data_IF_024731359049
#
_entry.id   IF_024731359049
#
_cell.length_a   1.000
_cell.length_b   1.000
_cell.length_c   1.000
_cell.angle_alpha   90.00
_cell.angle_beta   90.00
_cell.angle_gamma   90.00
#
_symmetry.space_group_name_H-M   'P 1'
#
loop_
_entity.id
_entity.type
_entity.pdbx_description
1 polymer ?
#
# COMPACT_ATOMS: atom_id res chain seq x y z
N UNK A 1 -49.36 -2.91 -42.98
CA UNK A 1 -47.54 -2.91 -42.49
C UNK A 1 -47.76 -2.12 -40.91
N UNK A 2 -47.71 -3.06 -40.50
CA UNK A 2 -47.30 -2.21 -39.30
C UNK A 2 -45.88 -1.95 -39.06
N UNK A 3 -45.43 -0.30 -38.82
CA UNK A 3 -44.46 -0.04 -38.36
C UNK A 3 -43.80 -0.59 -37.10
N UNK A 4 -43.30 -1.28 -36.59
CA UNK A 4 -42.49 -1.52 -35.37
C UNK A 4 -41.47 -0.32 -35.49
N UNK A 5 -42.17 0.58 -34.41
CA UNK A 5 -41.33 1.99 -33.53
C UNK A 5 -40.83 0.96 -32.46
N UNK A 6 -39.55 1.16 -33.18
CA UNK A 6 -38.08 0.39 -32.03
C UNK A 6 -37.97 1.85 -31.28
N UNK A 7 -38.33 1.20 -29.92
CA UNK A 7 -38.29 2.30 -28.31
C UNK A 7 -36.84 2.55 -28.51
N UNK A 8 -36.23 4.04 -28.19
CA UNK A 8 -35.23 5.06 -28.33
C UNK A 8 -35.11 4.48 -26.65
N UNK A 9 -33.71 3.61 -26.95
CA UNK A 9 -33.32 3.95 -25.95
C UNK A 9 -32.51 4.98 -25.58
N UNK A 10 -33.15 5.63 -23.50
CA UNK A 10 -32.66 6.88 -23.09
C UNK A 10 -31.47 6.36 -22.42
N UNK A 11 -30.57 7.00 -22.13
CA UNK A 11 -29.71 6.55 -21.44
C UNK A 11 -29.65 7.62 -20.20
N UNK A 12 -29.09 7.78 -19.30
CA UNK A 12 -29.33 8.42 -17.89
C UNK A 12 -27.91 9.32 -18.10
N UNK A 13 -27.91 10.64 -18.06
CA UNK A 13 -26.72 10.88 -17.68
C UNK A 13 -26.34 11.30 -16.21
N UNK A 14 -26.84 10.30 -15.35
CA UNK A 14 -26.37 10.41 -14.18
C UNK A 14 -25.30 9.19 -14.45
N UNK A 15 -24.21 9.29 -13.91
CA UNK A 15 -23.35 7.89 -13.96
C UNK A 15 -22.96 8.18 -12.37
N UNK A 16 -23.39 6.54 -12.15
CA UNK A 16 -23.49 6.03 -10.56
C UNK A 16 -22.26 6.43 -9.70
N UNK A 17 -21.92 6.84 -8.65
CA UNK A 17 -20.82 6.88 -8.55
C UNK A 17 -20.28 5.59 -8.39
N UNK A 18 -18.86 5.08 -8.76
CA UNK A 18 -18.26 3.49 -8.17
C UNK A 18 -17.92 3.60 -7.07
N UNK A 19 -18.06 2.10 -6.74
CA UNK A 19 -17.64 2.12 -5.04
C UNK A 19 -16.25 2.13 -5.41
N UNK A 20 -14.95 2.44 -4.39
CA UNK A 20 -13.60 2.56 -4.70
C UNK A 20 -13.19 1.90 -3.06
N UNK A 21 -11.88 1.14 -3.43
CA UNK A 21 -11.31 0.83 -2.43
C UNK A 21 -10.33 1.37 -2.11
N UNK A 22 -9.94 1.57 -1.32
CA UNK A 22 -8.44 2.30 -0.38
C UNK A 22 -7.53 1.89 -1.00
N UNK A 23 -6.93 3.20 -2.12
CA UNK A 23 -5.44 2.65 -2.10
C UNK A 23 -4.20 3.72 -1.14
N UNK A 24 -3.60 3.07 0.06
CA UNK A 24 -2.58 3.66 0.65
C UNK A 24 -1.45 3.52 0.68
N UNK A 25 -0.73 1.84 0.58
CA UNK A 25 0.28 1.68 0.51
C UNK A 25 1.35 2.24 0.09
N UNK A 26 1.07 3.12 -1.04
CA UNK A 26 1.74 3.43 -1.89
C UNK A 26 2.69 4.60 -1.21
N UNK A 27 1.77 5.52 -0.23
CA UNK A 27 2.31 6.48 0.59
C UNK A 27 2.82 6.19 1.75
N UNK A 28 2.75 4.95 2.26
CA UNK A 28 3.54 4.70 3.76
C UNK A 28 5.04 3.83 3.10
N UNK A 29 5.67 3.37 2.29
CA UNK A 29 6.74 2.96 1.28
C UNK A 29 7.41 4.46 1.17
N UNK A 30 8.66 3.62 1.72
CA UNK A 30 10.14 4.51 1.06
C UNK A 30 10.20 4.66 -0.03
N UNK A 31 10.38 5.81 -0.76
CA UNK A 31 10.56 6.18 -2.23
C UNK A 31 12.09 7.14 -1.91
N UNK A 32 12.59 7.31 -1.49
CA UNK A 32 13.84 8.17 -1.52
C UNK A 32 15.47 7.01 -2.33
N UNK A 33 15.49 7.15 -3.39
CA UNK A 33 16.77 6.38 -3.76
C UNK A 33 17.41 7.59 -4.46
N UNK A 34 18.40 7.10 -4.38
CA UNK A 34 19.90 8.44 -5.41
C UNK A 34 19.65 7.50 -7.00
N UNK A 35 19.74 8.14 -7.64
CA UNK A 35 20.27 7.87 -9.26
C UNK A 35 18.66 7.76 -9.85
N UNK A 36 18.81 7.00 -11.34
CA UNK A 36 17.65 6.62 -11.71
C UNK A 36 17.85 5.15 -12.41
N UNK A 37 17.02 4.10 -11.53
CA UNK A 37 16.88 2.74 -11.88
C UNK A 37 16.87 2.19 -13.01
N UNK A 38 18.04 2.24 -13.96
CA UNK A 38 17.64 1.67 -15.05
C UNK A 38 18.34 0.18 -15.89
N UNK A 39 18.75 -0.07 -14.69
CA UNK A 39 19.14 -1.59 -14.71
C UNK A 39 18.27 -2.41 -13.97
N UNK A 40 16.93 -1.95 -14.28
CA UNK A 40 16.29 -3.40 -13.51
C UNK A 40 16.43 -3.75 -11.81
N UNK A 41 17.25 -3.12 -11.31
CA UNK A 41 17.39 -3.31 -9.76
C UNK A 41 18.43 -2.15 -8.99
N UNK A 42 17.49 -2.21 -7.88
CA UNK A 42 18.18 -1.35 -7.42
C UNK A 42 18.79 -1.87 -5.58
N UNK A 43 20.00 -1.68 -4.90
CA UNK A 43 20.74 -1.86 -4.57
C UNK A 43 20.66 -1.46 -3.41
N UNK A 44 20.15 -1.81 -1.85
CA UNK A 44 19.77 -0.99 -0.80
C UNK A 44 20.60 -1.55 0.34
N UNK A 45 21.82 -0.66 0.86
CA UNK A 45 22.66 -1.02 1.45
C UNK A 45 22.08 -1.70 3.12
N UNK A 46 22.48 -2.36 3.77
CA UNK A 46 21.98 -3.06 5.16
C UNK A 46 23.32 -2.61 6.02
N UNK A 47 23.35 -1.49 6.74
CA UNK A 47 24.01 -1.93 8.07
C UNK A 47 23.53 -3.02 9.44
N UNK A 48 24.59 -3.46 9.64
CA UNK A 48 24.28 -4.27 11.04
C UNK A 48 24.97 -3.15 11.78
N UNK A 49 24.55 -3.42 13.43
CA UNK A 49 25.27 -2.87 14.51
C UNK A 49 26.64 -2.73 14.09
N UNK A 50 27.73 -1.89 14.40
CA UNK A 50 29.29 -1.60 14.46
C UNK A 50 29.53 -2.10 15.75
N UNK A 51 30.40 -3.11 15.43
CA UNK A 51 31.03 -3.82 16.80
C UNK A 51 32.01 -2.89 17.97
N UNK A 52 32.00 -2.75 18.54
CA UNK A 52 32.59 -1.46 19.83
C UNK A 52 33.34 -2.65 20.39
N UNK A 53 34.85 -3.07 19.64
CA UNK A 53 35.39 -3.40 20.55
C UNK A 53 36.27 -2.86 22.28
N UNK A 54 35.59 -2.75 23.16
CA UNK A 54 35.90 -1.99 24.58
C UNK A 54 37.03 -2.83 24.92
N UNK A 55 38.20 -2.37 25.42
CA UNK A 55 39.23 -2.66 26.85
C UNK A 55 39.09 -2.02 28.19
N UNK A 56 39.84 -2.34 29.15
CA UNK A 56 39.55 -2.17 30.32
C UNK A 56 40.43 -1.00 30.19
N UNK A 57 40.18 -0.10 30.70
CA UNK A 57 40.78 1.19 31.13
C UNK A 57 42.18 1.02 31.69
N UNK A 58 42.68 1.55 31.20
CA UNK A 58 44.40 1.55 31.25
C UNK A 58 45.24 0.06 30.91
N UNK A 59 44.69 -0.63 29.50
CA UNK A 59 44.97 -1.58 28.56
C UNK A 59 44.63 -0.86 27.43
N UNK A 60 46.01 -0.33 26.94
CA UNK A 60 45.88 0.19 25.46
C UNK A 60 46.79 -1.06 24.74
N UNK A 61 45.84 -1.89 24.48
CA UNK A 61 46.67 -2.91 23.76
C UNK A 61 46.03 -2.26 22.22
N UNK A 62 46.92 -2.20 21.14
CA UNK A 62 45.84 -1.38 19.88
C UNK A 62 44.87 -2.41 19.33
N UNK A 63 44.25 -1.86 18.95
CA UNK A 63 42.99 -2.05 18.41
C UNK A 63 43.05 -2.48 16.89
N UNK A 64 42.95 -3.65 16.26
CA UNK A 64 43.30 -4.29 14.84
C UNK A 64 42.07 -3.42 13.80
N UNK A 65 42.55 -2.93 13.12
CA UNK A 65 41.49 -2.21 11.94
C UNK A 65 40.69 -3.05 11.26
N UNK A 66 39.68 -3.39 11.47
CA UNK A 66 38.05 -3.96 11.04
C UNK A 66 38.16 -3.07 10.22
N UNK A 67 37.93 -3.91 8.55
CA UNK A 67 37.01 -3.32 7.01
C UNK A 67 36.25 -3.40 7.49
N UNK A 68 35.27 -2.29 7.46
CA UNK A 68 33.64 -2.13 7.64
C UNK A 68 33.12 -2.74 6.34
N UNK A 69 32.33 -3.86 6.83
CA UNK A 69 31.72 -4.88 6.19
C UNK A 69 29.82 -4.20 5.65
N UNK A 70 29.48 -3.83 4.56
CA UNK A 70 27.92 -3.44 4.24
C UNK A 70 27.43 -4.24 3.19
N UNK A 71 26.66 -5.01 3.90
CA UNK A 71 25.66 -6.16 3.01
C UNK A 71 24.49 -5.16 2.19
N UNK A 72 24.21 -5.56 1.37
CA UNK A 72 23.71 -5.04 -0.09
C UNK A 72 21.72 -5.70 -0.15
N UNK A 73 21.16 -5.19 0.11
CA UNK A 73 19.59 -6.75 -0.64
C UNK A 73 19.43 -5.57 -1.75
N UNK A 74 18.59 -6.52 -2.56
CA UNK A 74 18.80 -6.44 -4.38
C UNK A 74 17.64 -5.70 -4.44
N UNK A 75 16.30 -4.90 -3.89
CA UNK A 75 15.32 -4.75 -4.98
C UNK A 75 15.35 -5.27 -6.48
N UNK A 76 14.33 -6.09 -6.98
CA UNK A 76 14.21 -6.06 -8.16
C UNK A 76 12.83 -5.72 -8.73
N UNK A 77 13.22 -4.89 -9.96
CA UNK A 77 11.78 -4.34 -10.64
C UNK A 77 11.23 -5.72 -11.61
N UNK A 78 10.55 -6.41 -11.07
CA UNK A 78 9.80 -6.81 -11.42
C UNK A 78 8.39 -7.06 -11.82
N UNK A 79 7.73 -5.95 -11.69
CA UNK A 79 6.47 -5.60 -11.46
C UNK A 79 5.92 -4.78 -12.71
N UNK A 80 4.82 -5.39 -13.97
CA UNK A 80 4.66 -4.43 -15.01
C UNK A 80 2.62 -4.15 -15.02
N UNK A 81 2.41 -3.26 -14.84
CA UNK A 81 0.78 -3.06 -15.05
C UNK A 81 0.54 -2.35 -16.07
N UNK A 82 0.04 -2.64 -17.27
CA UNK A 82 -0.80 -1.93 -17.87
C UNK A 82 -2.02 -1.98 -18.08
N UNK A 83 -2.42 -0.67 -18.86
CA UNK A 83 -4.14 -0.77 -19.20
C UNK A 83 -4.24 -0.22 -20.96
N UNK A 84 -4.70 -1.30 -21.44
CA UNK A 84 -4.87 -0.84 -23.14
C UNK A 84 -6.58 -1.19 -23.56
N UNK A 85 -7.31 -0.54 -23.59
CA UNK A 85 -8.39 -0.31 -23.68
C UNK A 85 -8.91 0.50 -25.17
N UNK A 86 -9.25 -0.20 -26.27
CA UNK A 86 -9.34 0.47 -27.71
C UNK A 86 -10.86 1.44 -27.22
N UNK A 87 -11.48 2.19 -27.74
CA UNK A 87 -12.14 3.37 -27.62
C UNK A 87 -12.58 3.81 -29.03
N UNK A 88 -13.71 3.09 -29.75
CA UNK A 88 -14.15 3.05 -31.58
C UNK A 88 -14.80 4.08 -31.47
N UNK A 89 -14.45 5.36 -32.61
CA UNK A 89 -14.64 6.39 -32.32
C UNK A 89 -16.74 6.54 -32.76
N UNK A 90 -16.30 5.66 -33.75
CA UNK A 90 -18.08 5.46 -34.06
C UNK A 90 -19.32 5.40 -33.24
N UNK A 91 -18.35 4.27 -31.85
CA UNK A 91 -19.33 4.02 -30.96
C UNK A 91 -19.31 5.05 -30.13
N UNK A 92 -18.23 5.94 -29.97
CA UNK A 92 -17.90 6.84 -28.76
C UNK A 92 -19.12 8.25 -28.95
N UNK A 93 -19.35 8.63 -30.48
CA UNK A 93 -20.21 9.04 -31.02
C UNK A 93 -21.93 9.53 -30.91
N UNK A 94 -21.75 7.79 -30.66
CA UNK A 94 -23.09 7.57 -30.40
C UNK A 94 -23.61 7.26 -28.32
N UNK A 95 -22.29 7.79 -27.92
CA UNK A 95 -22.39 7.13 -26.23
C UNK A 95 -22.72 8.73 -25.70
N UNK A 96 -23.20 9.53 -24.86
CA UNK A 96 -22.92 10.28 -23.80
C UNK A 96 -21.33 10.63 -23.34
N UNK A 97 -21.08 12.10 -23.88
CA UNK A 97 -19.70 12.67 -23.56
C UNK A 97 -19.16 12.48 -22.48
N UNK A 98 -20.22 12.23 -21.23
CA UNK A 98 -19.08 11.81 -19.43
C UNK A 98 -18.68 10.70 -19.74
N UNK A 99 -19.02 9.68 -20.65
CA UNK A 99 -18.65 8.18 -20.54
C UNK A 99 -16.91 7.80 -20.92
N UNK A 100 -16.37 8.26 -21.73
CA UNK A 100 -15.49 8.36 -22.02
C UNK A 100 -14.37 8.55 -21.04
N UNK A 101 -14.43 9.70 -20.36
CA UNK A 101 -14.06 10.92 -19.19
C UNK A 101 -14.09 9.76 -17.91
N UNK A 102 -15.13 9.19 -17.52
CA UNK A 102 -15.08 8.17 -16.83
C UNK A 102 -14.23 6.98 -17.31
N UNK A 103 -13.67 6.27 -18.04
CA UNK A 103 -13.88 5.28 -18.49
C UNK A 103 -11.85 5.57 -18.18
N UNK A 104 -11.45 7.09 -18.19
CA UNK A 104 -10.31 7.27 -18.39
C UNK A 104 -10.07 7.15 -16.65
N UNK A 105 -10.76 7.72 -15.50
CA UNK A 105 -10.67 7.79 -14.12
C UNK A 105 -10.93 6.37 -14.30
N UNK A 106 -11.67 5.68 -14.20
CA UNK A 106 -12.06 4.47 -14.24
C UNK A 106 -10.24 3.84 -14.01
N UNK A 107 -10.02 4.13 -15.17
CA UNK A 107 -8.69 3.14 -15.85
C UNK A 107 -7.58 3.49 -14.86
N UNK A 108 -7.40 4.86 -14.17
CA UNK A 108 -6.59 5.58 -13.95
C UNK A 108 -6.62 4.87 -12.10
N UNK A 109 -7.56 4.43 -11.85
CA UNK A 109 -7.87 3.74 -10.46
C UNK A 109 -7.59 2.48 -10.81
N UNK A 110 -7.72 1.83 -11.54
CA UNK A 110 -8.00 0.58 -11.38
C UNK A 110 -6.23 0.26 -11.27
N UNK A 111 -5.57 1.32 -11.97
CA UNK A 111 -4.02 1.29 -11.75
C UNK A 111 -3.12 1.27 -10.83
N UNK A 112 -3.96 2.20 -10.20
CA UNK A 112 -3.69 2.07 -8.62
C UNK A 112 -3.42 1.40 -8.08
N UNK A 113 -5.19 1.06 -7.91
CA UNK A 113 -5.21 -0.52 -6.64
C UNK A 113 -4.85 -1.07 -7.59
N UNK A 114 -4.02 -1.77 -8.41
CA UNK A 114 -3.42 -2.80 -8.47
C UNK A 114 -1.60 -2.88 -8.20
N UNK A 115 -1.59 -1.18 -8.38
CA UNK A 115 0.23 -0.78 -7.36
C UNK A 115 0.15 -1.44 -6.16
N UNK A 116 -1.27 -0.89 -5.38
CA UNK A 116 -1.54 -0.89 -3.95
C UNK A 116 -1.84 -2.21 -3.66
N UNK A 117 -2.18 -3.00 -4.51
CA UNK A 117 -2.52 -4.34 -4.11
C UNK A 117 -0.97 -5.39 -4.21
N UNK A 118 -0.47 -4.94 -5.29
CA UNK A 118 1.22 -5.62 -5.26
C UNK A 118 1.75 -5.47 -4.09
N UNK A 119 1.93 -3.85 -3.37
CA UNK A 119 2.62 -3.81 -2.52
C UNK A 119 1.91 -4.24 -0.81
N UNK A 120 0.88 -4.03 -0.73
CA UNK A 120 -0.15 -5.17 -0.18
C UNK A 120 1.14 -6.51 0.04
N UNK A 121 0.83 -7.34 -1.23
CA UNK A 121 1.27 -8.37 -1.39
C UNK A 121 2.38 -8.67 -0.92
N UNK A 122 3.58 -7.65 -1.35
CA UNK A 122 4.67 -7.43 -0.52
C UNK A 122 4.94 -7.61 0.72
N UNK A 123 3.74 -6.86 1.37
CA UNK A 123 3.68 -6.94 2.79
C UNK A 123 3.54 -7.79 3.24
N UNK A 124 2.51 -8.53 2.97
CA UNK A 124 2.20 -9.95 3.29
C UNK A 124 3.03 -11.48 3.20
N UNK A 125 3.84 -10.74 2.46
CA UNK A 125 4.80 -12.25 2.13
C UNK A 125 6.47 -11.64 2.54
N UNK A 126 6.16 -10.74 2.62
CA UNK A 126 7.86 -10.00 3.24
C UNK A 126 7.84 -9.75 5.14
N UNK A 127 6.63 -10.11 5.31
CA UNK A 127 6.12 -9.86 6.85
C UNK A 127 6.83 -10.76 7.87
N UNK A 128 6.92 -10.57 9.34
CA UNK A 128 6.44 -11.53 9.83
C UNK A 128 5.17 -11.99 10.37
N UNK A 129 4.92 -12.95 10.86
CA UNK A 129 3.58 -13.45 11.18
C UNK A 129 3.65 -12.83 12.81
N UNK A 130 2.38 -12.30 13.05
CA UNK A 130 2.17 -12.19 14.70
C UNK A 130 1.30 -13.03 15.35
N UNK A 131 1.10 -12.98 16.36
CA UNK A 131 0.68 -13.93 17.31
C UNK A 131 -0.68 -14.60 16.53
N UNK A 132 -0.88 -15.96 15.38
CA UNK A 132 -1.88 -16.59 15.01
C UNK A 132 -2.81 -16.99 15.68
N UNK A 133 -2.81 -17.39 17.19
CA UNK A 133 -3.64 -18.28 17.76
C UNK A 133 -4.42 -17.33 18.80
N UNK A 134 -4.27 -16.14 18.72
CA UNK A 134 -5.34 -14.90 19.66
C UNK A 134 -6.17 -14.56 18.93
N UNK A 135 -7.85 -14.61 18.62
CA UNK A 135 -9.13 -14.34 18.23
C UNK A 135 -9.16 -12.70 18.81
N UNK A 136 -8.90 -11.56 17.80
CA UNK A 136 -9.33 -10.31 18.23
C UNK A 136 -10.76 -10.12 18.77
N UNK A 137 -10.77 -9.39 19.93
CA UNK A 137 -12.18 -9.44 20.69
C UNK A 137 -11.97 -7.81 20.92
N UNK A 138 -12.94 -7.09 21.40
CA UNK A 138 -13.16 -5.60 21.82
C UNK A 138 -12.62 -5.02 23.04
N UNK A 139 -12.05 -6.18 23.93
CA UNK A 139 -11.28 -6.08 24.49
C UNK A 139 -9.93 -6.80 24.72
N UNK A 140 -9.10 -7.54 24.16
CA UNK A 140 -8.08 -7.90 23.48
C UNK A 140 -7.21 -7.39 22.13
N UNK A 141 -8.19 -6.12 21.41
CA UNK A 141 -7.48 -5.55 20.39
C UNK A 141 -6.44 -4.60 20.59
N UNK A 142 -6.48 -4.11 21.54
CA UNK A 142 -5.80 -3.20 22.57
C UNK A 142 -4.80 -3.34 22.79
N UNK A 143 -4.55 -4.07 23.70
CA UNK A 143 -3.49 -4.77 24.29
C UNK A 143 -2.39 -5.57 23.06
N UNK A 144 -3.69 -6.33 21.98
CA UNK A 144 -2.22 -6.79 20.92
C UNK A 144 -2.37 -5.77 20.20
N UNK A 145 -2.17 -4.59 20.06
CA UNK A 145 -1.85 -3.21 19.16
C UNK A 145 -0.63 -2.95 19.90
N UNK A 146 -0.96 -3.03 21.23
CA UNK A 146 0.92 -2.45 22.20
C UNK A 146 1.59 -3.64 22.31
N UNK A 147 0.69 -4.85 22.54
CA UNK A 147 2.00 -6.01 22.16
C UNK A 147 2.93 -5.84 20.76
N UNK A 148 2.32 -5.76 19.81
CA UNK A 148 2.79 -5.88 18.52
C UNK A 148 3.96 -4.80 18.52
N UNK A 149 3.54 -3.43 18.89
CA UNK A 149 4.30 -2.48 18.53
C UNK A 149 5.42 -2.43 20.04
N UNK A 150 5.31 -3.16 21.07
CA UNK A 150 5.95 -3.84 21.93
C UNK A 150 7.51 -4.67 21.31
N UNK A 151 7.19 -5.76 20.50
CA UNK A 151 7.62 -6.66 19.42
C UNK A 151 8.60 -5.60 18.94
N UNK A 152 8.33 -4.78 17.96
CA UNK A 152 8.79 -3.83 17.67
C UNK A 152 10.13 -3.07 18.31
N UNK A 153 9.70 -2.77 19.47
CA UNK A 153 10.48 -1.78 19.84
C UNK A 153 11.22 -2.53 20.66
N UNK A 154 11.43 -3.65 20.97
CA UNK A 154 12.40 -4.77 21.65
C UNK A 154 13.08 -5.30 20.20
N UNK A 155 12.79 -5.57 19.22
CA UNK A 155 13.51 -5.31 17.77
C UNK A 155 14.62 -4.26 17.48
N UNK A 156 14.32 -3.37 18.58
CA UNK A 156 15.10 -1.88 18.54
C UNK A 156 14.65 -1.21 16.87
N UNK A 157 13.09 -1.43 16.50
CA UNK A 157 13.05 -0.07 15.23
C UNK A 157 12.15 0.74 16.07
N UNK A 158 12.86 2.27 15.33
CA UNK A 158 12.17 3.23 15.73
C UNK A 158 10.92 3.85 15.80
N UNK A 159 10.33 4.16 16.80
CA UNK A 159 8.95 4.11 17.01
C UNK A 159 7.96 5.55 16.15
N UNK A 160 8.94 6.23 15.53
CA UNK A 160 8.95 7.45 13.90
C UNK A 160 8.45 6.57 12.89
N UNK A 161 7.86 6.68 12.12
CA UNK A 161 6.70 6.59 10.93
C UNK A 161 6.81 5.08 11.08
N UNK A 162 6.48 4.65 12.11
CA UNK A 162 5.51 3.87 12.43
C UNK A 162 4.03 3.90 11.87
N UNK A 163 3.44 2.82 11.05
CA UNK A 163 1.99 2.99 11.14
C UNK A 163 1.30 1.71 10.72
N UNK A 164 0.00 1.79 10.51
CA UNK A 164 -0.68 0.59 10.78
C UNK A 164 -1.96 0.40 10.27
N UNK A 165 -2.28 -0.76 9.56
CA UNK A 165 -3.66 -0.73 8.64
C UNK A 165 -4.02 -1.93 8.92
N UNK A 166 -5.54 -1.83 9.37
CA UNK A 166 -6.00 -2.57 10.08
C UNK A 166 -7.58 -2.50 8.78
N UNK A 167 -8.31 -4.11 9.10
CA UNK A 167 -9.50 -4.27 8.26
C UNK A 167 -10.72 -3.49 9.17
N UNK A 168 -11.91 -3.40 8.19
CA UNK A 168 -12.96 -2.33 8.83
C UNK A 168 -13.33 -3.07 9.75
N UNK A 169 -13.17 -4.58 9.94
CA UNK A 169 -14.00 -5.35 10.92
C UNK A 169 -13.10 -4.94 12.15
N UNK A 170 -11.31 -5.08 12.44
CA UNK A 170 -10.38 -4.92 13.24
C UNK A 170 -10.89 -3.52 13.63
N UNK A 171 -10.84 -2.55 12.62
CA UNK A 171 -11.33 -0.98 12.98
C UNK A 171 -12.46 -0.57 14.08
N UNK A 172 -13.62 -1.44 13.59
CA UNK A 172 -14.81 -1.57 14.36
C UNK A 172 -14.27 -1.82 15.67
N UNK A 173 -13.69 -3.01 15.54
CA UNK A 173 -13.73 -3.66 17.42
C UNK A 173 -12.65 -2.39 17.86
N UNK A 174 -11.50 -2.21 17.73
CA UNK A 174 -10.68 -0.55 17.65
C UNK A 174 -12.07 0.27 18.66
N UNK A 175 -12.85 1.05 17.61
CA UNK A 175 -13.86 1.67 18.16
C UNK A 175 -14.89 1.08 19.31
N UNK A 176 -15.09 -0.06 19.51
CA UNK A 176 -15.46 -0.96 20.33
C UNK A 176 -14.72 -0.94 22.32
N UNK A 177 -13.74 -1.02 21.86
CA UNK A 177 -12.69 -0.93 22.96
C UNK A 177 -12.40 -0.04 23.71
N UNK A 178 -13.17 -0.58 25.01
CA UNK A 178 -13.20 0.28 26.56
C UNK A 178 -12.23 1.21 26.99
N UNK A 179 -11.16 0.61 26.54
CA UNK A 179 -9.93 1.22 26.74
C UNK A 179 -10.03 2.34 26.17
N UNK A 180 -10.16 2.56 24.82
CA UNK A 180 -10.64 3.59 23.83
C UNK A 180 -11.59 4.58 24.49
N UNK A 181 -12.55 4.51 24.33
CA UNK A 181 -13.77 4.91 25.09
C UNK A 181 -13.51 5.89 26.51
N UNK A 182 -12.63 5.21 27.13
CA UNK A 182 -12.58 5.73 28.52
C UNK A 182 -11.26 6.93 28.68
N UNK A 183 -10.48 7.00 27.20
CA UNK A 183 -9.41 7.24 27.60
C UNK A 183 -9.51 9.27 27.10
N UNK A 184 -10.66 9.72 27.80
CA UNK A 184 -11.10 11.26 27.81
C UNK A 184 -11.56 11.88 26.78
N UNK A 185 -11.21 13.31 26.72
CA UNK A 185 -11.87 14.15 25.54
C UNK A 185 -11.76 13.60 23.81
N UNK A 186 -10.45 12.80 24.07
CA UNK A 186 -10.46 12.73 22.67
C UNK A 186 -11.40 11.01 22.16
N UNK A 187 -11.76 10.81 23.39
CA UNK A 187 -12.40 9.42 22.58
C UNK A 187 -14.04 9.77 22.35
N UNK A 188 -13.99 11.25 23.11
CA UNK A 188 -15.47 11.43 22.60
C UNK A 188 -15.31 12.63 21.07
N UNK A 189 -14.38 12.41 20.66
CA UNK A 189 -14.32 13.42 18.95
C UNK A 189 -14.11 11.82 18.38
N UNK A 190 -13.78 11.07 18.78
CA UNK A 190 -13.30 9.19 17.87
C UNK A 190 -14.46 9.18 17.70
N UNK A 191 -15.15 9.23 18.79
CA UNK A 191 -16.91 8.73 18.43
C UNK A 191 -17.29 9.03 17.88
N UNK A 192 -17.73 10.56 17.61
CA UNK A 192 -17.99 11.76 16.81
C UNK A 192 -17.69 11.97 15.81
N UNK A 193 -16.26 11.39 15.51
CA UNK A 193 -15.65 11.49 13.56
C UNK A 193 -15.46 9.95 13.22
N UNK A 194 -15.27 9.42 13.82
CA UNK A 194 -14.71 8.06 13.48
C UNK A 194 -13.49 7.73 12.89
N UNK A 195 -12.51 8.78 13.72
CA UNK A 195 -11.02 8.39 13.28
C UNK A 195 -10.35 7.92 14.07
N UNK A 196 -9.46 7.33 13.97
CA UNK A 196 -8.79 6.41 15.33
C UNK A 196 -7.19 7.31 15.52
N UNK A 197 -7.39 7.94 14.22
CA UNK A 197 -5.88 8.78 14.67
C UNK A 197 -4.37 7.84 14.84
N UNK A 198 -4.23 7.75 16.12
CA UNK A 198 -2.42 7.71 16.29
C UNK A 198 -2.99 6.64 18.26
N UNK A 199 -2.75 6.03 18.04
CA UNK A 199 -2.43 4.53 19.31
C UNK A 199 -1.20 4.36 19.38
N UNK A 200 -0.64 4.88 20.77
CA UNK A 200 0.87 4.60 21.20
C UNK A 200 2.00 5.18 19.86
N UNK A 201 1.47 5.77 19.78
CA UNK A 201 2.52 6.59 18.92
C UNK A 201 2.41 5.87 17.46
N UNK A 202 1.59 4.90 16.85
CA UNK A 202 0.90 4.84 15.66
C UNK A 202 0.16 5.22 15.16
N UNK A 203 0.04 5.79 13.38
CA UNK A 203 -0.73 5.89 12.82
C UNK A 203 -1.01 4.61 12.44
N UNK A 204 -2.63 4.55 12.53
CA UNK A 204 -4.41 3.90 12.08
C UNK A 204 -4.67 4.51 10.96
N UNK A 205 -4.91 3.09 10.31
CA UNK A 205 -5.89 3.75 8.95
C UNK A 205 -6.38 2.18 8.45
N UNK A 206 -7.52 2.44 8.28
CA UNK A 206 -8.62 1.72 7.58
C UNK A 206 -8.32 1.52 6.22
N UNK A 207 -7.89 0.25 6.10
CA UNK A 207 -7.72 -0.69 4.91
C UNK A 207 -8.80 -1.81 3.90
N UNK A 208 -9.51 -1.69 3.07
CA UNK A 208 -10.46 -2.55 3.18
C UNK A 208 -10.19 -3.08 1.38
N UNK A 209 -9.15 -2.99 1.12
CA UNK A 209 -8.81 -4.04 0.19
C UNK A 209 -7.62 -5.05 0.29
N UNK A 210 -7.81 -6.01 1.11
CA UNK A 210 -7.18 -7.20 1.64
C UNK A 210 -8.02 -8.43 0.86
N UNK A 211 -6.74 -9.17 0.09
CA UNK A 211 -7.26 -10.34 -0.78
C UNK A 211 -7.96 -11.27 0.04
N UNK A 212 -7.36 -11.21 1.19
CA UNK A 212 -7.65 -12.67 2.53
C UNK A 212 -8.21 -11.73 3.39
N UNK A 213 -9.51 -11.77 3.63
CA UNK A 213 -10.22 -11.90 5.09
C UNK A 213 -9.56 -11.95 6.38
N UNK A 214 -8.68 -12.74 5.79
CA UNK A 214 -7.86 -13.58 7.37
C UNK A 214 -7.08 -12.64 7.80
N UNK A 215 -6.58 -11.48 7.24
CA UNK A 215 -5.27 -10.28 7.78
C UNK A 215 -6.54 -9.37 8.61
N UNK A 216 -6.24 -9.29 9.59
CA UNK A 216 -6.52 -8.19 10.87
C UNK A 216 -6.13 -6.69 10.61
N UNK A 217 -4.91 -6.99 11.09
CA UNK A 217 -3.75 -5.82 10.59
C UNK A 217 -2.39 -6.25 10.26
N UNK A 218 -2.07 -5.08 9.43
CA UNK A 218 -0.22 -5.38 9.11
C UNK A 218 0.15 -3.61 10.31
N UNK A 219 1.14 -3.81 10.75
CA UNK A 219 1.69 -3.21 11.80
C UNK A 219 3.05 -2.94 10.71
N UNK A 220 3.69 -1.91 10.17
CA UNK A 220 4.93 -1.69 9.87
C UNK A 220 5.50 -0.33 10.11
N UNK A 221 6.75 -0.28 9.31
CA UNK A 221 7.85 1.16 9.53
C UNK A 221 8.04 1.23 7.60
N UNK A 222 7.86 2.96 7.70
CA UNK A 222 8.04 3.14 6.44
C UNK A 222 9.47 2.79 5.76
N UNK A 223 10.32 3.38 6.84
CA UNK A 223 11.69 3.12 6.23
C UNK A 223 12.16 1.69 6.31
N UNK A 224 11.82 0.61 6.08
CA UNK A 224 12.38 -0.78 5.76
C UNK A 224 11.30 -1.24 4.58
N UNK A 225 10.10 -0.47 4.17
CA UNK A 225 9.53 -0.49 3.48
C UNK A 225 9.92 -0.09 1.99
N UNK A 226 10.25 -0.69 1.17
CA UNK A 226 10.56 -0.09 -0.31
C UNK A 226 9.72 -0.19 -1.50
N UNK A 227 9.55 0.61 -2.17
CA UNK A 227 9.35 0.84 -3.59
C UNK A 227 10.07 1.72 -4.47
N UNK A 228 10.09 1.36 -5.94
CA UNK A 228 11.00 2.14 -6.91
C UNK A 228 9.82 1.81 -8.15
N UNK A 229 9.14 2.99 -8.44
CA UNK A 229 9.14 3.62 -9.73
C UNK A 229 9.98 3.91 -11.02
N UNK A 230 10.15 2.68 -11.46
CA UNK A 230 11.44 2.69 -12.65
C UNK A 230 11.00 3.40 -14.04
N UNK A 231 9.44 3.37 -14.62
CA UNK A 231 8.87 3.47 -15.82
C UNK A 231 7.62 3.80 -15.69
N UNK A 232 6.88 4.91 -15.98
CA UNK A 232 5.61 5.04 -15.78
C UNK A 232 4.83 5.91 -16.96
N UNK A 233 4.26 5.77 -17.50
CA UNK A 233 3.39 6.30 -18.63
C UNK A 233 2.14 6.71 -18.13
N UNK A 234 1.40 8.12 -17.67
CA UNK A 234 0.49 8.23 -17.55
C UNK A 234 -0.69 7.46 -18.31
N UNK A 235 -2.20 7.31 -17.26
CA UNK A 235 -2.94 6.94 -18.22
C UNK A 235 -3.81 7.66 -18.98
N UNK A 236 -3.85 7.61 -20.27
CA UNK A 236 -3.87 8.98 -21.42
C UNK A 236 -4.97 8.42 -22.38
N UNK A 237 -5.87 8.71 -23.06
CA UNK A 237 -6.20 9.11 -24.90
C UNK A 237 -5.34 9.00 -25.48
N UNK A 238 -5.12 8.12 -26.64
CA UNK A 238 -3.88 8.40 -27.35
C UNK A 238 -4.97 7.99 -28.49
N UNK A 239 -4.77 8.52 -29.94
CA UNK A 239 -5.31 8.44 -31.19
C UNK A 239 -4.27 7.05 -31.86
N UNK A 240 -4.90 6.30 -32.32
CA UNK A 240 -4.54 5.15 -33.06
C UNK A 240 -4.32 5.44 -34.38
N UNK A 241 -3.16 5.28 -35.32
CA UNK A 241 -2.56 5.71 -36.31
C UNK A 241 -2.02 4.31 -37.17
N UNK A 242 -2.95 3.60 -37.03
CA UNK A 242 -2.62 1.92 -37.77
C UNK A 242 -3.96 1.80 -38.79
N UNK A 243 -3.76 1.35 -39.81
CA UNK A 243 -4.66 1.10 -40.41
C UNK A 243 -5.94 0.01 -40.13
N UNK A 244 -5.97 -0.65 -39.41
CA UNK A 244 -6.49 -1.54 -38.36
C UNK A 244 -7.57 -1.00 -37.76
N UNK A 245 -7.55 0.12 -37.15
CA UNK A 245 -8.32 1.22 -36.31
C UNK A 245 -8.31 2.30 -36.67
N UNK A 246 -8.93 2.82 -37.67
CA UNK A 246 -9.43 4.10 -38.20
C UNK A 246 -10.05 4.71 -37.74
N UNK A 247 -9.89 6.31 -36.95
CA UNK A 247 -10.87 6.54 -36.60
C UNK A 247 -11.30 6.30 -35.22
N UNK A 248 -10.01 5.46 -34.39
CA UNK A 248 -10.60 4.86 -33.09
C UNK A 248 -9.52 5.41 -32.11
N UNK A 249 -9.35 5.64 -31.36
CA UNK A 249 -8.21 6.18 -30.05
C UNK A 249 -8.63 4.67 -28.61
N UNK A 250 -7.49 4.90 -27.69
CA UNK A 250 -7.23 3.98 -27.33
C UNK A 250 -6.35 4.49 -25.67
N UNK A 251 -7.28 4.22 -24.56
CA UNK A 251 -6.82 4.19 -23.44
C UNK A 251 -5.59 3.28 -23.04
N UNK A 252 -4.45 4.30 -22.68
CA UNK A 252 -3.45 3.79 -22.55
C UNK A 252 -2.60 4.43 -21.15
N UNK A 253 -1.93 3.27 -20.57
CA UNK A 253 -1.27 3.43 -19.35
C UNK A 253 -0.40 2.40 -19.14
N UNK A 254 0.79 2.98 -18.46
CA UNK A 254 1.76 1.36 -18.22
C UNK A 254 2.78 1.94 -17.12
N UNK A 255 2.84 1.27 -15.90
CA UNK A 255 3.59 1.24 -14.82
C UNK A 255 4.83 0.03 -14.76
N UNK A 256 5.82 0.23 -14.33
CA UNK A 256 6.94 -0.59 -14.36
C UNK A 256 7.61 -0.22 -12.86
N UNK A 257 7.42 -0.90 -12.00
CA UNK A 257 7.97 -0.67 -10.63
C UNK A 257 7.95 -2.17 -10.23
N UNK A 258 9.07 -1.43 -8.72
CA UNK A 258 9.79 -3.22 -7.92
C UNK A 258 9.09 -2.57 -6.46
N UNK A 259 8.82 -3.70 -5.28
CA UNK A 259 9.03 -3.85 -3.75
C UNK A 259 9.46 -4.34 -3.03
N UNK A 260 9.91 -4.33 -1.99
CA UNK A 260 10.56 -5.22 -0.90
C UNK A 260 10.83 -4.30 0.23
N UNK A 261 10.45 -5.33 1.17
CA UNK A 261 10.72 -5.40 2.54
C UNK A 261 11.90 -5.73 3.06
N UNK A 262 12.54 -5.04 3.03
CA UNK A 262 14.31 -4.78 3.50
C UNK A 262 14.84 -5.52 4.46
N UNK A 263 14.08 -5.56 5.53
CA UNK A 263 14.11 -6.46 7.02
C UNK A 263 12.73 -6.83 8.00
N UNK A 264 12.16 -8.36 7.77
CA UNK A 264 10.92 -9.09 7.70
C UNK A 264 10.78 -8.76 9.11
N UNK A 265 11.51 -8.86 10.22
CA UNK A 265 11.58 -8.17 11.18
C UNK A 265 10.54 -6.54 12.03
N UNK A 266 10.50 -6.07 10.93
CA UNK A 266 10.02 -4.84 10.76
C UNK A 266 8.11 -4.69 10.57
N UNK A 267 8.12 -4.93 10.10
CA UNK A 267 6.47 -5.89 9.63
C UNK A 267 5.93 -6.71 10.04
N UNK A 268 5.17 -6.64 11.02
CA UNK A 268 4.28 -7.20 11.78
C UNK A 268 2.73 -7.80 11.10
N UNK A 269 2.33 -9.27 10.60
CA UNK A 269 1.23 -9.40 10.00
C UNK A 269 0.22 -10.41 11.12
N UNK A 270 -0.49 -9.55 11.09
CA UNK A 270 -1.44 -10.63 12.07
C UNK A 270 -2.67 -10.94 11.16
N UNK A 271 -2.93 -12.28 11.41
CA UNK A 271 -4.06 -12.87 10.49
C UNK A 271 -5.03 -13.87 11.86
N UNK A 272 -5.95 -14.03 11.30
CA UNK A 272 -7.05 -14.80 12.02
C UNK A 272 -6.62 -15.81 12.92
N UNK A 273 -7.25 -15.95 14.08
CA UNK A 273 -6.68 -17.29 14.59
C UNK A 273 -7.49 -18.67 13.68
#
# INVERSE_FOLDING_TARGET
>A
MAQNKELQERYSSLVLAKQRATSLFANLFNRSYEGTPTAGAVKIPVRDTEVVAGSNYNTLTGAELTAAATSYKTLVIDKDNYVNELIDGHTADAVPDGLVAERLDSAGYSMGIATDSALRDCLLTGGTSFDTTTALTKATVYEKVIDARTALRKAHIMTSEMWMAVSPETYALLLKSPEFIRASSLGDEVIATGAVGMIGGIVVYEYDNYADDKVEFILGNSVYCHYVDDWKVPVAIKDLADGAHIGSSAIQGRNVYGCMVSRPATVLVKKKA
#
